data_IF_855504242032
#
_entry.id   IF_855504242032
#
_cell.length_a   1.000
_cell.length_b   1.000
_cell.length_c   1.000
_cell.angle_alpha   90.00
_cell.angle_beta   90.00
_cell.angle_gamma   90.00
#
_symmetry.space_group_name_H-M   'P 1'
#
loop_
_entity.id
_entity.type
_entity.pdbx_description
1 polymer ?
#
# COMPACT_ATOMS: atom_id res chain seq x y z
N UNK A 1 -8.51 -29.64 10.66
CA UNK A 1 -8.44 -29.01 9.38
C UNK A 1 -9.85 -27.94 9.61
N UNK A 2 -9.12 -26.92 8.93
CA UNK A 2 -9.76 -25.47 8.79
C UNK A 2 -11.29 -26.10 8.42
N UNK A 3 -11.95 -25.84 9.43
CA UNK A 3 -13.97 -25.92 8.94
C UNK A 3 -13.84 -24.69 8.06
N UNK A 4 -14.85 -25.62 6.67
CA UNK A 4 -15.45 -24.00 5.98
C UNK A 4 -16.03 -22.83 6.61
N UNK A 5 -16.28 -22.95 7.97
CA UNK A 5 -17.63 -21.66 8.29
C UNK A 5 -15.98 -21.13 8.77
N UNK A 6 -14.84 -21.41 9.78
CA UNK A 6 -14.11 -20.43 9.93
C UNK A 6 -13.00 -19.84 8.24
N UNK A 7 -13.10 -20.69 7.48
CA UNK A 7 -12.67 -19.37 6.80
C UNK A 7 -13.75 -18.33 5.59
N UNK A 8 -15.10 -18.68 6.16
CA UNK A 8 -16.73 -17.66 6.16
C UNK A 8 -16.05 -16.55 6.93
N UNK A 9 -15.73 -16.65 8.26
CA UNK A 9 -15.77 -15.76 9.71
C UNK A 9 -14.89 -14.90 9.37
N UNK A 10 -13.40 -15.27 8.92
CA UNK A 10 -12.38 -14.71 8.63
C UNK A 10 -12.54 -13.76 7.14
N UNK A 11 -13.59 -13.87 6.35
CA UNK A 11 -14.08 -13.17 5.29
C UNK A 11 -14.96 -12.07 5.45
N UNK A 12 -15.60 -11.99 6.34
CA UNK A 12 -16.50 -11.22 7.09
C UNK A 12 -15.45 -10.50 8.05
N UNK A 13 -14.85 -10.73 8.49
CA UNK A 13 -13.78 -10.06 9.25
C UNK A 13 -13.26 -9.02 8.13
N UNK A 14 -12.56 -9.31 7.21
CA UNK A 14 -11.66 -8.97 6.09
C UNK A 14 -12.72 -7.73 5.61
N UNK A 15 -13.69 -8.11 5.09
CA UNK A 15 -14.92 -7.27 4.50
C UNK A 15 -15.08 -6.33 5.58
N UNK A 16 -15.61 -6.32 6.38
CA UNK A 16 -16.10 -5.25 7.96
C UNK A 16 -14.81 -4.30 7.62
N UNK A 17 -13.61 -5.20 7.64
CA UNK A 17 -12.68 -4.16 7.98
C UNK A 17 -12.33 -3.07 6.79
N UNK A 18 -12.80 -3.57 5.85
CA UNK A 18 -12.34 -2.99 4.59
C UNK A 18 -13.32 -2.10 4.43
N UNK A 19 -14.79 -2.19 4.33
CA UNK A 19 -15.66 -0.77 4.42
C UNK A 19 -15.89 -0.04 5.62
N UNK A 20 -15.43 -0.23 6.91
CA UNK A 20 -15.14 0.81 8.21
C UNK A 20 -16.47 0.92 8.23
N UNK A 21 -16.92 0.78 9.67
CA UNK A 21 -18.28 0.99 10.52
C UNK A 21 -19.13 2.56 9.92
N UNK A 22 -18.57 3.04 8.94
CA UNK A 22 -19.33 4.40 9.04
C UNK A 22 -19.53 4.20 7.27
N UNK A 23 -19.69 3.17 6.40
CA UNK A 23 -19.75 2.58 5.27
C UNK A 23 -21.74 2.84 5.28
N UNK A 24 -22.43 3.68 4.21
CA UNK A 24 -24.11 2.89 4.22
C UNK A 24 -24.62 1.55 3.85
N UNK A 25 -23.27 1.31 3.05
CA UNK A 25 -23.45 -0.71 3.39
C UNK A 25 -22.84 -1.17 4.24
N UNK A 26 -22.60 -0.40 5.28
CA UNK A 26 -22.18 -1.47 6.41
C UNK A 26 -23.34 -2.40 7.41
N UNK A 27 -24.61 -1.98 7.31
CA UNK A 27 -25.69 -2.19 7.58
C UNK A 27 -25.93 -3.54 6.87
N UNK A 28 -26.20 -3.86 5.79
CA UNK A 28 -25.91 -4.99 4.36
C UNK A 28 -25.56 -6.16 5.21
N UNK A 29 -24.18 -5.76 5.70
CA UNK A 29 -22.83 -6.52 6.02
C UNK A 29 -22.94 -7.64 7.13
N UNK A 30 -24.14 -6.64 8.44
CA UNK A 30 -24.22 -7.27 9.36
C UNK A 30 -25.46 -7.95 9.30
N UNK A 31 -26.33 -7.70 8.85
CA UNK A 31 -27.61 -8.31 8.20
C UNK A 31 -26.96 -9.90 7.46
N UNK A 32 -26.42 -10.01 6.42
CA UNK A 32 -25.50 -11.26 5.76
C UNK A 32 -24.64 -11.83 6.77
N UNK A 33 -23.52 -11.14 7.84
CA UNK A 33 -23.17 -12.62 8.99
C UNK A 33 -24.03 -12.44 9.93
N UNK A 34 -25.24 -12.20 10.21
CA UNK A 34 -26.23 -12.64 11.14
C UNK A 34 -26.94 -13.93 10.17
N UNK A 35 -27.45 -13.95 9.53
CA UNK A 35 -28.22 -15.12 8.67
C UNK A 35 -27.12 -15.90 8.45
N UNK A 36 -25.85 -15.92 7.56
CA UNK A 36 -24.76 -16.56 7.38
C UNK A 36 -24.39 -17.42 9.00
N UNK A 37 -24.32 -16.97 9.99
CA UNK A 37 -23.77 -17.59 11.02
C UNK A 37 -25.20 -18.53 11.80
N UNK A 38 -26.07 -18.07 11.51
CA UNK A 38 -27.95 -18.63 12.08
C UNK A 38 -27.67 -20.01 10.83
N UNK A 39 -27.37 -19.65 9.56
CA UNK A 39 -27.47 -21.29 8.69
C UNK A 39 -26.24 -21.91 9.40
N UNK A 40 -25.29 -21.27 9.38
CA UNK A 40 -24.15 -22.74 9.72
C UNK A 40 -24.14 -23.27 11.08
N UNK A 41 -24.83 -22.35 11.73
CA UNK A 41 -25.71 -23.36 13.45
C UNK A 41 -26.58 -24.00 13.24
N UNK A 42 -27.53 -24.30 12.66
CA UNK A 42 -28.35 -24.52 11.54
C UNK A 42 -27.71 -26.03 10.99
N UNK A 43 -26.78 -25.82 9.80
CA UNK A 43 -25.79 -27.13 9.32
C UNK A 43 -25.68 -27.91 10.66
N UNK A 44 -24.63 -27.25 11.32
CA UNK A 44 -24.08 -28.08 12.68
C UNK A 44 -25.07 -28.79 13.56
N UNK A 45 -26.64 -28.29 13.33
CA UNK A 45 -27.43 -28.98 14.18
C UNK A 45 -28.06 -29.61 13.92
N UNK A 46 -28.57 -30.02 12.39
CA UNK A 46 -29.67 -31.10 11.81
C UNK A 46 -29.53 -31.05 10.28
N UNK A 47 -27.80 -31.28 9.93
CA UNK A 47 -26.90 -31.44 8.94
C UNK A 47 -27.51 -30.21 7.86
N UNK A 48 -26.34 -30.35 6.83
CA UNK A 48 -26.47 -29.57 5.69
C UNK A 48 -27.57 -29.94 4.57
N UNK A 49 -28.75 -29.20 4.39
CA UNK A 49 -30.33 -29.50 4.24
C UNK A 49 -30.16 -28.68 2.57
N UNK A 50 -30.58 -29.00 1.40
CA UNK A 50 -31.01 -28.09 0.48
C UNK A 50 -31.41 -26.95 0.71
N UNK A 51 -31.73 -26.79 1.57
CA UNK A 51 -32.54 -25.46 1.83
C UNK A 51 -31.61 -24.58 2.41
N UNK A 52 -30.66 -25.30 3.08
CA UNK A 52 -29.50 -24.34 4.27
C UNK A 52 -28.87 -24.19 2.82
N UNK A 53 -28.49 -24.71 2.03
CA UNK A 53 -27.67 -24.18 0.81
C UNK A 53 -28.21 -23.79 0.39
N UNK A 54 -29.11 -23.42 -0.27
CA UNK A 54 -30.00 -22.85 -1.00
C UNK A 54 -29.56 -21.13 -0.88
N UNK A 55 -30.16 -20.26 0.95
CA UNK A 55 -30.29 -19.97 2.02
C UNK A 55 -28.66 -19.56 2.03
N UNK A 56 -27.49 -20.37 1.97
CA UNK A 56 -26.29 -19.77 2.13
C UNK A 56 -26.13 -19.45 0.25
N UNK A 57 -26.29 -19.95 -0.22
CA UNK A 57 -26.06 -19.54 -1.23
C UNK A 57 -25.89 -17.92 -2.03
N UNK A 58 -27.47 -17.79 -1.08
CA UNK A 58 -28.09 -16.00 -1.81
C UNK A 58 -27.37 -15.29 -0.69
N UNK A 59 -26.98 -15.56 0.55
CA UNK A 59 -25.72 -14.56 1.83
C UNK A 59 -24.72 -14.38 1.06
N UNK A 60 -24.33 -15.58 0.51
CA UNK A 60 -22.78 -15.70 -0.20
C UNK A 60 -23.15 -14.50 -1.67
N UNK A 61 -24.00 -14.70 -2.52
CA UNK A 61 -23.96 -13.88 -3.65
C UNK A 61 -24.38 -12.19 -3.03
N UNK A 62 -25.36 -11.98 -2.09
CA UNK A 62 -25.36 -10.93 -1.44
C UNK A 62 -23.83 -10.47 -1.16
N UNK A 63 -22.92 -11.28 -0.46
CA UNK A 63 -21.82 -11.45 0.11
C UNK A 63 -20.62 -10.95 -0.86
N UNK A 64 -20.81 -11.59 -1.74
CA UNK A 64 -20.12 -11.36 -3.01
C UNK A 64 -19.94 -10.20 -3.94
N UNK A 65 -21.45 -9.54 -4.24
CA UNK A 65 -21.70 -8.20 -4.63
C UNK A 65 -20.77 -7.01 -3.72
N UNK A 66 -21.09 -6.92 -2.79
CA UNK A 66 -20.77 -5.91 -1.90
C UNK A 66 -19.45 -6.11 -1.99
N UNK A 67 -18.65 -7.28 -1.87
CA UNK A 67 -16.47 -7.73 -1.56
C UNK A 67 -16.14 -6.53 -2.99
N UNK A 68 -16.98 -7.38 -4.30
CA UNK A 68 -16.85 -6.69 -5.73
C UNK A 68 -16.75 -5.47 -5.60
N UNK A 69 -17.52 -4.41 -5.13
CA UNK A 69 -18.05 -3.28 -5.02
C UNK A 69 -17.19 -2.87 -4.69
N UNK A 70 -17.04 -2.98 -2.94
CA UNK A 70 -15.81 -2.01 -2.23
C UNK A 70 -14.38 -2.94 -2.05
N UNK A 71 -14.19 -3.90 -1.99
CA UNK A 71 -12.82 -4.74 -2.25
C UNK A 71 -12.11 -4.77 -3.36
N UNK A 72 -12.88 -4.49 -4.88
CA UNK A 72 -12.42 -5.31 -6.00
C UNK A 72 -12.33 -7.31 -5.92
N UNK A 73 -12.96 -7.68 -4.96
CA UNK A 73 -12.28 -9.39 -4.84
C UNK A 73 -13.42 -9.69 -4.57
N UNK A 74 -13.79 -10.68 -4.72
CA UNK A 74 -15.07 -11.64 -4.60
C UNK A 74 -15.55 -12.17 -3.11
N UNK A 75 -16.21 -12.54 -1.87
CA UNK A 75 -16.36 -12.66 -0.18
C UNK A 75 -15.60 -14.49 -0.82
N UNK A 76 -16.10 -15.54 -1.80
CA UNK A 76 -15.00 -16.09 -1.72
C UNK A 76 -13.62 -16.42 -2.08
N UNK A 77 -13.04 -15.63 -2.42
CA UNK A 77 -11.53 -14.71 -2.83
C UNK A 77 -11.35 -14.96 -1.29
N UNK A 78 -11.75 -13.79 -0.55
CA UNK A 78 -11.32 -14.11 0.74
C UNK A 78 -11.74 -14.71 1.66
N UNK A 79 -12.35 -16.15 1.56
CA UNK A 79 -12.79 -16.71 2.19
C UNK A 79 -11.48 -18.06 1.93
N UNK A 80 -11.75 -18.15 0.84
CA UNK A 80 -10.32 -19.05 0.58
C UNK A 80 -9.37 -18.97 -0.07
N UNK A 81 -9.27 -17.67 -0.39
CA UNK A 81 -7.54 -17.17 -1.07
C UNK A 81 -6.52 -17.59 0.48
N UNK A 82 -5.58 -18.19 0.38
CA UNK A 82 -4.46 -18.32 1.24
C UNK A 82 -4.15 -16.85 1.78
N UNK A 83 -4.03 -17.12 3.15
CA UNK A 83 -3.98 -15.67 3.79
C UNK A 83 -2.79 -14.60 3.32
N UNK A 84 -3.60 -13.56 3.14
CA UNK A 84 -2.18 -12.56 2.33
C UNK A 84 -0.87 -12.78 3.39
N UNK A 85 0.46 -12.90 2.46
CA UNK A 85 1.72 -12.57 3.18
C UNK A 85 1.79 -12.11 4.17
N UNK A 86 2.39 -11.61 5.35
CA UNK A 86 2.11 -11.02 6.76
C UNK A 86 2.80 -9.59 5.88
N UNK A 87 2.96 -9.03 4.82
CA UNK A 87 2.76 -7.92 4.52
C UNK A 87 2.50 -7.92 3.01
N UNK A 88 0.95 -7.37 2.46
CA UNK A 88 0.64 -6.76 1.52
C UNK A 88 1.57 -6.00 1.20
N UNK A 89 2.56 -6.22 0.00
CA UNK A 89 3.52 -5.48 -0.53
C UNK A 89 2.63 -3.97 -1.08
N UNK A 90 2.95 -2.91 -0.71
CA UNK A 90 2.31 -1.35 -0.92
C UNK A 90 1.47 -1.57 -1.91
N UNK A 91 0.59 -1.33 -2.33
CA UNK A 91 -0.46 -1.17 -3.64
C UNK A 91 1.18 -0.76 -4.61
N UNK A 92 1.20 -1.16 -6.13
CA UNK A 92 2.21 -1.01 -6.65
C UNK A 92 1.88 0.24 -6.93
N UNK A 93 3.07 1.31 -6.45
CA UNK A 93 2.95 2.45 -6.70
C UNK A 93 2.60 3.43 -7.59
N UNK A 94 1.14 3.83 -8.01
CA UNK A 94 0.71 4.34 -8.67
C UNK A 94 1.54 5.08 -9.98
N UNK A 95 2.08 4.93 -11.09
CA UNK A 95 2.71 5.50 -12.06
C UNK A 95 3.76 6.24 -11.02
N UNK A 96 5.07 6.12 -10.31
CA UNK A 96 5.53 6.94 -9.29
C UNK A 96 5.84 7.84 -10.41
N UNK A 97 5.83 8.72 -10.35
CA UNK A 97 6.54 9.96 -11.54
C UNK A 97 8.24 9.92 -11.43
N UNK A 98 8.90 9.00 -11.61
CA UNK A 98 10.27 8.67 -11.53
C UNK A 98 11.08 9.47 -12.43
N UNK A 99 11.98 10.11 -12.09
CA UNK A 99 13.17 10.69 -13.14
C UNK A 99 13.89 9.51 -13.58
N UNK A 100 13.56 9.06 -14.88
CA UNK A 100 14.48 8.55 -15.54
C UNK A 100 15.69 8.74 -15.67
N UNK A 101 16.08 10.20 -15.84
CA UNK A 101 17.05 10.82 -15.67
C UNK A 101 17.91 10.56 -14.28
N UNK A 102 17.20 10.75 -13.33
CA UNK A 102 17.93 10.25 -12.11
C UNK A 102 18.26 8.99 -11.77
N UNK A 103 17.11 8.11 -12.10
CA UNK A 103 17.66 6.70 -12.47
C UNK A 103 19.01 6.33 -13.12
N UNK A 104 19.05 6.74 -14.23
CA UNK A 104 20.17 6.61 -15.08
C UNK A 104 21.39 6.80 -14.49
N UNK A 105 21.55 7.98 -13.68
CA UNK A 105 22.09 8.41 -12.89
C UNK A 105 23.04 7.42 -11.87
N UNK A 106 21.92 7.04 -10.96
CA UNK A 106 21.76 6.14 -10.03
C UNK A 106 22.32 5.16 -10.66
N UNK A 107 21.76 4.24 -11.57
CA UNK A 107 22.19 2.79 -11.94
C UNK A 107 23.95 3.10 -12.68
N UNK A 108 24.05 4.03 -13.03
CA UNK A 108 25.67 4.18 -13.67
C UNK A 108 26.60 4.33 -12.44
N UNK A 109 26.54 4.83 -11.54
CA UNK A 109 26.97 4.99 -10.24
C UNK A 109 26.48 3.66 -9.29
N UNK A 110 26.15 3.11 -9.20
CA UNK A 110 26.05 2.24 -8.26
C UNK A 110 26.23 0.55 -8.71
N UNK A 111 26.38 0.69 -9.79
CA UNK A 111 27.13 -0.49 -11.10
C UNK A 111 28.17 -0.83 -11.53
N UNK A 112 28.88 -1.23 -11.86
CA UNK A 112 29.83 -1.62 -12.67
C UNK A 112 29.25 -2.10 -13.77
N UNK A 113 30.14 -2.94 -15.67
CA UNK A 113 29.32 -3.46 -16.55
C UNK A 113 28.94 -4.52 -15.96
N UNK A 114 30.23 -5.71 -15.29
CA UNK A 114 30.30 -6.77 -15.09
C UNK A 114 29.51 -6.96 -13.69
N UNK A 115 28.58 -6.25 -12.95
CA UNK A 115 27.70 -5.94 -11.82
C UNK A 115 25.83 -5.79 -12.45
N UNK A 116 26.16 -5.48 -13.00
CA UNK A 116 24.82 -4.52 -13.89
C UNK A 116 24.39 -6.02 -14.88
N UNK A 117 25.45 -6.96 -15.84
CA UNK A 117 25.05 -8.12 -16.45
C UNK A 117 24.94 -9.17 -15.51
N UNK A 118 25.17 -9.32 -14.17
CA UNK A 118 24.69 -10.37 -13.21
C UNK A 118 23.63 -9.90 -13.13
N UNK A 119 22.82 -8.65 -12.60
CA UNK A 119 22.13 -8.29 -11.73
C UNK A 119 20.79 -8.61 -12.95
N UNK A 120 21.14 -7.99 -14.24
CA UNK A 120 20.50 -8.43 -15.56
C UNK A 120 20.17 -9.98 -15.67
N UNK A 121 21.09 -10.99 -15.80
CA UNK A 121 20.91 -12.14 -15.62
C UNK A 121 20.19 -13.12 -14.30
N UNK A 122 20.23 -12.30 -13.15
CA UNK A 122 19.76 -12.99 -12.33
C UNK A 122 18.38 -12.55 -11.91
N UNK A 123 18.19 -11.19 -12.15
CA UNK A 123 16.57 -10.94 -12.16
C UNK A 123 16.08 -9.97 -13.07
N UNK A 124 16.43 -9.73 -14.76
CA UNK A 124 16.05 -9.47 -15.74
C UNK A 124 15.97 -10.21 -16.81
N UNK A 125 16.33 -11.42 -16.94
CA UNK A 125 16.89 -12.27 -17.82
C UNK A 125 16.26 -12.04 -19.22
N UNK A 126 14.93 -11.32 -19.17
CA UNK A 126 14.47 -11.17 -20.81
C UNK A 126 15.01 -9.63 -21.29
N UNK A 127 16.25 -9.06 -20.66
CA UNK A 127 17.15 -7.91 -20.53
C UNK A 127 18.38 -8.14 -21.03
N UNK A 128 18.54 -9.37 -20.20
CA UNK A 128 19.67 -10.35 -21.04
C UNK A 128 20.08 -10.61 -21.83
N UNK A 129 18.89 -11.14 -22.47
CA UNK A 129 19.03 -11.88 -24.02
C UNK A 129 19.02 -11.33 -24.84
N UNK A 130 18.44 -9.64 -24.69
CA UNK A 130 18.63 -8.88 -25.56
C UNK A 130 20.41 -8.03 -25.61
N UNK A 131 21.22 -8.39 -24.83
CA UNK A 131 22.70 -7.88 -24.78
C UNK A 131 23.16 -8.39 -25.71
N UNK A 132 24.12 -7.51 -26.15
CA UNK A 132 24.46 -8.06 -27.45
C UNK A 132 26.36 -8.03 -26.70
N UNK A 133 27.44 -9.38 -27.02
CA UNK A 133 28.43 -8.87 -27.66
C UNK A 133 29.26 -7.27 -27.49
N UNK A 134 29.84 -7.21 -26.87
CA UNK A 134 30.53 -5.46 -26.99
C UNK A 134 29.52 -4.14 -26.68
N UNK A 135 28.01 -4.95 -26.55
CA UNK A 135 27.28 -3.34 -26.08
C UNK A 135 27.66 -2.79 -24.73
N UNK A 136 27.81 -1.59 -24.53
CA UNK A 136 28.40 -0.22 -23.89
C UNK A 136 27.08 -0.13 -22.31
N UNK A 137 27.57 -0.19 -21.45
CA UNK A 137 27.59 0.11 -20.47
C UNK A 137 25.89 0.48 -20.59
N UNK A 138 25.99 1.96 -20.70
CA UNK A 138 25.14 2.92 -21.27
C UNK A 138 23.93 2.10 -21.93
N UNK A 139 24.17 1.71 -23.23
CA UNK A 139 22.73 1.00 -23.72
C UNK A 139 22.43 -0.14 -23.11
N UNK A 140 23.24 -1.17 -22.21
CA UNK A 140 22.76 -2.01 -20.86
C UNK A 140 21.67 -1.40 -20.13
N UNK A 141 21.57 -0.34 -19.62
CA UNK A 141 21.05 0.61 -18.60
C UNK A 141 20.19 1.27 -19.38
N UNK A 142 19.85 2.06 -20.93
CA UNK A 142 18.79 2.00 -21.25
C UNK A 142 17.70 0.73 -21.37
N UNK A 143 18.30 -0.34 -22.22
CA UNK A 143 17.36 -1.51 -22.23
C UNK A 143 16.79 -2.11 -21.02
N UNK A 144 17.26 -2.04 -20.35
CA UNK A 144 16.81 -1.75 -18.62
C UNK A 144 15.75 -1.21 -17.66
N UNK A 145 16.26 0.28 -18.16
CA UNK A 145 14.93 1.13 -17.87
C UNK A 145 13.86 1.13 -18.75
N UNK A 146 14.46 0.35 -20.08
CA UNK A 146 13.09 0.57 -21.36
C UNK A 146 12.33 -0.67 -20.66
N UNK A 147 12.52 -1.75 -20.46
CA UNK A 147 11.94 -2.99 -19.75
C UNK A 147 11.27 -2.96 -18.27
N UNK A 148 12.26 -2.03 -17.74
CA UNK A 148 11.30 -1.75 -15.73
C UNK A 148 10.53 -0.53 -16.09
N UNK A 149 10.09 -0.26 -17.06
CA UNK A 149 9.45 0.96 -17.63
C UNK A 149 8.15 0.37 -18.12
N UNK A 150 8.23 -0.40 -19.52
CA UNK A 150 7.08 -1.34 -20.24
C UNK A 150 6.79 -2.64 -19.43
N UNK A 151 7.36 -2.82 -17.76
CA UNK A 151 6.64 -3.71 -16.85
C UNK A 151 6.13 -3.33 -16.08
N UNK A 152 6.07 -2.05 -15.36
CA UNK A 152 5.75 -1.18 -14.34
C UNK A 152 6.72 -1.42 -12.89
N UNK A 153 8.14 -2.19 -13.09
CA UNK A 153 9.28 -2.62 -12.54
C UNK A 153 9.95 -1.69 -11.61
N UNK A 154 9.67 -0.65 -12.36
CA UNK A 154 10.58 0.48 -11.81
C UNK A 154 10.88 0.60 -10.24
N UNK A 155 9.69 0.40 -9.29
CA UNK A 155 10.27 0.10 -7.96
C UNK A 155 10.94 -0.66 -7.41
N UNK A 156 10.51 -1.88 -8.13
CA UNK A 156 11.43 -3.34 -7.78
C UNK A 156 12.83 -3.19 -8.06
N UNK A 157 13.00 -2.47 -9.01
CA UNK A 157 14.96 -2.42 -9.89
C UNK A 157 15.33 -1.51 -8.59
N UNK A 158 14.46 -0.05 -8.30
CA UNK A 158 15.02 0.78 -6.78
C UNK A 158 15.07 0.16 -5.57
N UNK A 159 14.26 -1.12 -5.17
CA UNK A 159 14.52 -1.86 -4.29
C UNK A 159 15.55 -2.79 -4.27
N UNK A 160 16.22 -3.53 -5.52
CA UNK A 160 17.40 -4.08 -5.42
C UNK A 160 18.54 -3.21 -5.48
N UNK A 161 18.26 -2.15 -5.97
CA UNK A 161 19.55 -0.87 -5.71
C UNK A 161 19.82 -0.67 -4.78
N UNK A 162 18.71 -0.39 -4.03
CA UNK A 162 18.71 -0.74 -2.09
C UNK A 162 19.48 -1.33 -1.46
N UNK A 163 19.13 -2.95 -1.34
CA UNK A 163 19.80 -4.27 -1.06
C UNK A 163 21.14 -4.14 -1.49
N UNK A 164 21.67 -3.72 -2.66
CA UNK A 164 22.81 -4.28 -3.41
C UNK A 164 23.63 -3.00 -2.50
N UNK A 165 23.18 -1.68 -3.23
CA UNK A 165 23.64 -0.40 -2.55
C UNK A 165 23.14 0.13 -2.32
N UNK A 166 22.93 0.42 -0.66
CA UNK A 166 22.51 1.28 0.06
C UNK A 166 22.85 2.45 0.13
N UNK A 167 23.63 2.92 0.06
CA UNK A 167 25.02 4.20 0.67
C UNK A 167 24.53 5.01 -0.87
N UNK A 168 24.19 4.60 -2.39
CA UNK A 168 24.06 4.99 -3.50
C UNK A 168 22.16 5.38 -3.49
N UNK A 169 21.65 4.37 -3.03
CA UNK A 169 20.28 4.27 -2.75
C UNK A 169 20.11 5.29 -2.29
N UNK A 170 20.21 5.50 -0.59
CA UNK A 170 20.39 7.01 -0.26
C UNK A 170 20.70 8.11 -0.35
N UNK A 171 21.77 8.48 -0.90
CA UNK A 171 22.61 9.74 -2.16
C UNK A 171 21.38 9.96 -2.91
N UNK A 172 20.56 8.99 -4.09
CA UNK A 172 20.19 9.14 -4.95
C UNK A 172 17.94 9.36 -4.50
N UNK A 173 17.94 9.09 -2.98
CA UNK A 173 16.61 9.06 -2.98
C UNK A 173 15.62 10.66 -2.88
N UNK A 174 16.60 11.66 -2.67
CA UNK A 174 16.16 13.13 -2.85
C UNK A 174 15.79 13.43 -4.25
N UNK A 175 15.87 12.62 -5.14
CA UNK A 175 16.26 13.19 -6.90
C UNK A 175 15.49 12.22 -7.55
N UNK A 176 14.60 10.71 -6.91
CA UNK A 176 14.38 9.85 -7.82
C UNK A 176 12.77 10.63 -7.63
N UNK A 177 11.69 11.19 -7.32
CA UNK A 177 10.84 11.45 -7.08
C UNK A 177 10.50 12.90 -7.78
N UNK A 178 9.96 12.77 -9.19
CA UNK A 178 9.76 13.68 -10.36
C UNK A 178 8.24 14.04 -9.94
N UNK A 179 8.38 15.37 -8.71
CA UNK A 179 7.04 16.20 -9.04
C UNK A 179 6.07 15.86 -7.72
N UNK A 180 7.15 15.92 -6.67
CA UNK A 180 6.13 16.13 -5.11
C UNK A 180 6.54 17.85 -5.66
N UNK A 181 5.16 18.31 -5.47
CA UNK A 181 4.90 19.83 -4.43
C UNK A 181 5.13 19.24 -3.41
N UNK A 182 5.91 20.16 -3.44
CA UNK A 182 5.88 20.27 -1.46
C UNK A 182 4.89 20.85 -1.01
N UNK A 183 4.12 19.88 -0.52
CA UNK A 183 2.61 20.25 0.00
C UNK A 183 3.32 20.78 1.70
N UNK A 184 3.45 22.41 1.92
CA UNK A 184 4.83 21.99 2.74
C UNK A 184 4.06 21.21 4.54
N UNK A 185 4.76 21.45 5.17
CA UNK A 185 4.62 21.22 6.69
C UNK A 185 4.26 22.52 7.29
N UNK A 186 2.86 23.19 7.33
CA UNK A 186 2.61 23.85 7.75
C UNK A 186 1.64 23.24 9.09
N UNK A 187 2.78 22.52 9.68
CA UNK A 187 2.72 22.50 10.96
C UNK A 187 3.65 23.41 11.91
N UNK A 188 3.67 24.86 12.20
CA UNK A 188 3.38 25.34 13.10
C UNK A 188 2.12 25.95 14.42
N UNK A 189 2.02 24.97 14.84
CA UNK A 189 1.84 25.72 16.28
C UNK A 189 0.40 26.11 16.47
N UNK A 190 -0.46 25.32 16.86
CA UNK A 190 -1.80 25.70 17.76
C UNK A 190 -1.13 26.36 18.73
N UNK A 191 -0.77 27.59 19.17
CA UNK A 191 -0.11 28.31 20.32
C UNK A 191 -1.73 28.60 20.99
N UNK A 192 -1.65 28.48 21.97
CA UNK A 192 -2.76 28.87 22.88
C UNK A 192 -3.52 30.55 23.02
N UNK A 193 -4.78 30.83 23.12
CA UNK A 193 -5.21 32.08 23.01
C UNK A 193 -5.01 31.59 25.15
N UNK A 194 -4.21 32.84 25.40
CA UNK A 194 -3.55 33.41 26.36
C UNK A 194 -4.81 35.18 26.51
N UNK A 195 -5.76 35.05 27.31
CA UNK A 195 -6.10 36.58 27.88
C UNK A 195 -5.29 37.22 28.79
N UNK A 196 -4.77 37.77 27.88
CA UNK A 196 -3.92 39.18 28.92
C UNK A 196 -4.95 40.51 28.90
N UNK A 197 -6.20 40.53 29.97
CA UNK A 197 -6.54 41.83 30.64
C UNK A 197 -5.88 42.58 31.10
N UNK A 198 -5.86 43.90 30.93
CA UNK A 198 -5.47 45.40 31.81
C UNK A 198 -4.82 44.96 32.80
N UNK A 199 -3.68 45.99 33.25
CA UNK A 199 -3.78 46.38 34.01
C UNK A 199 -2.50 47.52 33.95
N UNK A 200 -2.87 48.74 34.35
CA UNK A 200 -2.59 50.59 34.91
C UNK A 200 -1.37 50.14 35.86
N UNK A 201 -0.57 51.08 35.56
CA UNK A 201 0.37 51.86 35.98
C UNK A 201 1.55 52.51 35.58
N UNK A 202 1.31 53.96 35.64
CA UNK A 202 1.76 54.42 36.43
C UNK A 202 2.99 55.35 37.50
N UNK A 203 3.75 55.81 36.06
CA UNK A 203 4.59 56.57 36.24
C UNK A 203 4.62 57.70 36.69
N UNK A 204 4.38 57.97 38.81
CA UNK A 204 4.34 59.17 39.20
C UNK A 204 6.02 59.45 40.03
N UNK A 205 6.57 60.41 39.43
CA UNK A 205 8.06 60.27 40.24
C UNK A 205 7.76 61.72 41.00
N UNK A 206 7.65 61.55 42.02
CA UNK A 206 7.32 62.35 43.51
C UNK A 206 9.33 62.14 44.04
N UNK A 207 9.60 63.33 43.97
CA UNK A 207 11.19 63.33 44.07
C UNK A 207 11.00 63.91 45.65
N UNK A 208 11.46 63.41 46.30
CA UNK A 208 11.91 63.81 48.12
C UNK A 208 12.28 64.86 48.62
N UNK A 209 12.12 64.86 49.72
CA UNK A 209 12.53 66.31 50.59
C UNK A 209 13.68 66.26 50.88
N UNK A 210 14.83 67.20 50.62
CA UNK A 210 15.63 67.17 52.09
C UNK A 210 15.92 68.44 51.84
#
# INVERSE_FOLDING_TARGET
MPDMFDAYQKALTQLRAALGSGHPDYGDVLLYEQRLTENMRSARRFGDTEALRAERAQVIDGLNRLALQHAGRSFNELAFSAPPAPNPPPAPPRRADFDIAALRALLNAAFSDEELTTLCFDHFRPVYDQFSTGMARTAKIQHLLEYAEKRQQVARLIELVGDLNPAQAAAHRGRLRRGAVVLGDVNTGGGAIVNGDVSTGGDFVGRDRH
#
